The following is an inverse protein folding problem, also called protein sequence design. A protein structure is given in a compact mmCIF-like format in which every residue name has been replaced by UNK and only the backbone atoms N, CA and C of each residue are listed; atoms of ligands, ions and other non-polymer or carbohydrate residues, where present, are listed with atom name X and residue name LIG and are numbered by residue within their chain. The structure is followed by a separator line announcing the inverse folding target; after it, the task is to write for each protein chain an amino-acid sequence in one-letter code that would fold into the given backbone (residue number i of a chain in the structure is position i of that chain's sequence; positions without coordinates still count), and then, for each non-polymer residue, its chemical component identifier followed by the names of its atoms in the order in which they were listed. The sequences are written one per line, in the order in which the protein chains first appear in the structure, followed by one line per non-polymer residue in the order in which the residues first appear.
data_IF_371961324493
#
_entry.id   IF_371961324493
#
_cell.length_a   1.000
_cell.length_b   1.000
_cell.length_c   1.000
_cell.angle_alpha   90.00
_cell.angle_beta   90.00
_cell.angle_gamma   90.00
#
_symmetry.space_group_name_H-M   'P 1'
#
loop_
_entity.id
_entity.type
_entity.pdbx_description
1 polymer ?
#
# COMPACT_ATOMS: atom_id res chain seq x y z
N UNK A 1 -27.63 29.94 -6.34
CA UNK A 1 -28.14 28.97 -5.85
C UNK A 1 -27.63 28.88 -4.50
N UNK A 2 -27.10 30.18 -4.04
CA UNK A 2 -26.01 30.41 -2.38
C UNK A 2 -26.25 31.91 -1.98
N UNK A 3 -27.61 32.25 -2.09
CA UNK A 3 -28.44 33.44 -1.30
C UNK A 3 -29.17 33.19 -0.12
N UNK A 4 -29.57 32.30 0.02
CA UNK A 4 -30.44 31.77 1.10
C UNK A 4 -30.02 31.10 2.53
N UNK A 5 -28.80 31.37 2.89
CA UNK A 5 -27.62 30.59 4.10
C UNK A 5 -27.90 32.15 5.06
N UNK A 6 -28.31 32.11 6.24
CA UNK A 6 -28.60 32.98 7.25
C UNK A 6 -26.61 33.69 7.10
N UNK A 7 -26.56 35.33 7.14
CA UNK A 7 -25.31 35.58 7.21
C UNK A 7 -24.43 35.10 8.76
N UNK A 8 -24.48 34.58 9.75
CA UNK A 8 -24.49 34.07 10.76
C UNK A 8 -23.41 32.71 10.43
N UNK A 9 -24.12 31.78 9.14
CA UNK A 9 -23.38 30.30 8.89
C UNK A 9 -22.30 30.94 7.49
N UNK A 10 -22.52 32.11 7.26
CA UNK A 10 -21.56 32.23 5.94
C UNK A 10 -20.51 33.13 6.96
N UNK A 11 -20.60 33.91 8.07
CA UNK A 11 -19.43 34.27 8.88
C UNK A 11 -19.11 32.73 9.55
N UNK A 12 -19.32 32.71 9.76
CA UNK A 12 -18.51 31.11 10.63
C UNK A 12 -17.68 29.92 9.70
N UNK A 13 -18.55 29.86 8.28
CA UNK A 13 -17.61 29.08 7.39
C UNK A 13 -16.60 29.52 6.75
N UNK A 14 -16.44 30.96 6.56
CA UNK A 14 -15.05 32.70 6.50
C UNK A 14 -14.11 31.84 7.50
N UNK A 15 -14.75 32.35 8.82
CA UNK A 15 -13.60 32.13 10.43
C UNK A 15 -12.97 31.29 10.74
N UNK A 16 -14.18 30.22 10.82
CA UNK A 16 -14.18 29.03 11.61
C UNK A 16 -13.65 27.89 10.51
N UNK A 17 -14.56 27.45 9.74
CA UNK A 17 -14.83 26.28 8.99
C UNK A 17 -13.81 26.07 8.27
N UNK A 18 -13.42 26.83 7.01
CA UNK A 18 -13.00 26.72 5.52
C UNK A 18 -11.30 26.97 6.37
N UNK A 19 -10.72 27.89 6.90
CA UNK A 19 -9.58 27.89 7.68
C UNK A 19 -8.89 26.57 8.16
N UNK A 20 -9.98 25.70 9.16
CA UNK A 20 -9.52 24.92 9.99
C UNK A 20 -9.76 23.16 9.48
N UNK A 21 -9.81 23.53 7.98
CA UNK A 21 -10.00 22.41 6.97
C UNK A 21 -8.91 21.75 6.55
N UNK A 22 -8.53 20.35 6.79
CA UNK A 22 -6.92 20.10 6.09
C UNK A 22 -6.99 19.75 5.17
N UNK A 23 -8.36 19.81 4.20
CA UNK A 23 -8.47 19.43 2.83
C UNK A 23 -8.57 21.12 1.67
N UNK A 24 -8.33 22.17 2.58
CA UNK A 24 -8.40 23.25 1.94
C UNK A 24 -7.18 23.84 2.17
N UNK A 25 -6.92 24.77 0.90
CA UNK A 25 -5.33 26.10 1.35
C UNK A 25 -6.12 27.10 1.09
N UNK A 26 -5.89 27.93 1.98
CA UNK A 26 -6.18 29.50 2.01
C UNK A 26 -5.18 30.24 0.93
N UNK A 27 -5.48 30.45 0.10
CA UNK A 27 -4.51 31.66 -1.25
C UNK A 27 -4.38 33.14 -0.63
N UNK A 28 -3.61 34.03 -0.18
CA UNK A 28 -3.19 35.57 0.30
C UNK A 28 -4.32 36.22 -0.65
N UNK A 29 -4.96 35.74 -1.53
CA UNK A 29 -6.22 36.38 -2.26
C UNK A 29 -7.26 36.20 -1.93
N UNK A 30 -7.73 35.54 -0.51
CA UNK A 30 -9.14 34.90 -0.18
C UNK A 30 -9.86 33.79 -0.76
N UNK A 31 -8.83 33.28 -1.94
CA UNK A 31 -9.62 32.20 -2.47
C UNK A 31 -9.26 30.30 -1.51
N UNK A 32 -10.24 29.85 -1.89
CA UNK A 32 -9.84 28.19 -1.46
C UNK A 32 -9.64 27.33 -2.30
N UNK A 33 -8.00 27.03 -2.14
CA UNK A 33 -8.49 25.36 -3.37
C UNK A 33 -8.28 24.45 -2.61
N UNK A 34 -8.60 23.40 -2.92
CA UNK A 34 -8.61 22.41 -2.66
C UNK A 34 -7.10 21.60 -2.84
N UNK A 35 -6.80 20.89 -1.04
CA UNK A 35 -5.89 20.52 -0.98
C UNK A 35 -5.50 18.69 -0.84
N UNK A 36 -5.30 17.73 -1.60
CA UNK A 36 -5.50 16.51 -1.86
C UNK A 36 -4.89 15.73 -1.63
N UNK A 37 -4.80 14.61 -0.76
CA UNK A 37 -4.06 13.76 0.41
C UNK A 37 -2.77 13.97 -0.41
N UNK A 38 -2.52 13.75 -1.51
CA UNK A 38 -1.46 13.58 -1.50
C UNK A 38 -1.39 14.86 -2.92
N UNK A 39 -0.45 15.48 -3.21
CA UNK A 39 0.10 16.44 -4.75
C UNK A 39 0.76 15.68 -5.64
N UNK A 40 -0.01 14.40 -6.49
CA UNK A 40 0.74 13.68 -7.60
C UNK A 40 0.33 14.35 -8.71
N UNK A 41 0.71 14.79 -9.83
CA UNK A 41 0.25 15.07 -11.35
C UNK A 41 1.20 14.37 -11.94
N UNK A 42 2.09 13.42 -11.76
CA UNK A 42 3.22 13.03 -12.76
C UNK A 42 3.44 11.67 -12.43
N UNK A 43 3.11 10.52 -13.46
CA UNK A 43 3.98 9.28 -13.66
C UNK A 43 5.16 9.19 -12.65
N UNK A 44 6.36 10.30 -13.03
CA UNK A 44 7.42 10.24 -11.65
C UNK A 44 7.36 10.27 -10.75
N UNK A 45 6.28 11.38 -10.64
CA UNK A 45 5.78 11.82 -8.87
C UNK A 45 5.29 10.81 -8.13
N UNK A 46 4.16 9.92 -8.39
CA UNK A 46 3.69 8.76 -8.15
C UNK A 46 4.49 7.65 -7.98
N UNK A 47 5.49 7.76 -8.39
CA UNK A 47 6.64 6.40 -8.76
C UNK A 47 7.61 6.95 -7.10
N UNK A 48 7.58 8.58 -7.14
CA UNK A 48 8.72 8.87 -6.39
C UNK A 48 7.84 8.87 -5.05
N UNK A 49 6.58 8.57 -4.67
CA UNK A 49 5.58 8.93 -3.67
C UNK A 49 5.37 7.54 -3.08
N UNK A 50 5.09 6.16 -3.48
CA UNK A 50 5.56 5.13 -3.80
C UNK A 50 6.61 4.69 -2.53
N UNK A 51 8.01 4.72 -3.72
CA UNK A 51 9.35 4.56 -3.12
C UNK A 51 9.66 5.07 -1.76
N UNK A 52 8.86 6.67 -1.81
CA UNK A 52 8.83 7.32 -0.29
C UNK A 52 8.24 6.42 0.77
N UNK A 53 7.12 6.04 0.06
CA UNK A 53 6.41 5.38 1.16
C UNK A 53 6.46 3.86 1.66
N UNK A 54 7.38 3.55 0.68
CA UNK A 54 7.62 1.67 1.49
C UNK A 54 9.26 2.20 2.32
N UNK A 55 9.68 3.44 1.53
CA UNK A 55 11.21 3.62 2.64
C UNK A 55 10.91 4.19 4.33
N UNK A 56 9.47 5.21 4.30
CA UNK A 56 9.21 4.93 5.61
C UNK A 56 8.63 4.29 6.26
N UNK A 57 8.32 2.88 5.95
CA UNK A 57 7.70 2.16 6.34
C UNK A 57 5.90 2.49 6.39
N UNK A 58 5.51 3.31 5.92
CA UNK A 58 3.90 3.91 6.13
C UNK A 58 2.98 3.05 5.01
N UNK A 59 3.51 1.85 4.32
CA UNK A 59 3.03 0.99 3.50
C UNK A 59 2.09 1.42 2.46
N UNK A 60 0.83 0.89 2.01
CA UNK A 60 0.49 1.24 0.46
C UNK A 60 -0.75 2.15 0.58
N UNK A 61 -0.73 2.66 -0.41
CA UNK A 61 -1.51 4.24 -0.78
C UNK A 61 -2.92 3.23 -1.62
N UNK A 62 -4.17 3.97 -1.16
CA UNK A 62 -5.09 3.52 -1.99
C UNK A 62 -5.35 4.42 -2.77
N UNK A 63 -5.99 4.00 -4.22
CA UNK A 63 -6.31 3.72 -5.41
C UNK A 63 -7.74 5.56 -5.24
N UNK A 64 -8.31 5.24 -4.34
CA UNK A 64 -8.97 6.16 -4.08
C UNK A 64 -8.78 7.25 -3.57
N UNK A 65 -7.49 7.79 -2.43
CA UNK A 65 -6.69 8.64 -2.38
C UNK A 65 -6.34 9.42 -3.37
N UNK A 66 -5.57 8.87 -4.45
CA UNK A 66 -5.10 8.97 -5.38
C UNK A 66 -6.07 9.46 -7.01
N UNK A 67 -6.93 8.88 -6.98
CA UNK A 67 -8.18 9.34 -7.96
C UNK A 67 -8.19 10.65 -7.37
N UNK A 68 -8.54 10.98 -6.56
CA UNK A 68 -8.71 12.42 -6.15
C UNK A 68 -7.76 13.60 -6.13
N UNK A 69 -6.81 13.10 -6.50
CA UNK A 69 -5.16 14.00 -7.14
C UNK A 69 -5.18 13.79 -8.74
N UNK A 70 -5.24 13.12 -9.09
CA UNK A 70 -4.86 12.90 -10.55
C UNK A 70 -6.43 12.51 -11.24
N UNK A 71 -6.62 12.77 -12.57
CA UNK A 71 -7.85 12.32 -13.36
C UNK A 71 -6.77 11.03 -14.12
N UNK A 72 -8.08 10.38 -14.44
CA UNK A 72 -7.26 8.99 -14.83
C UNK A 72 -6.39 8.28 -14.52
N UNK A 73 -6.00 8.27 -13.01
CA UNK A 73 -5.18 7.65 -11.69
C UNK A 73 -4.89 5.86 -12.72
N UNK A 74 -6.32 5.86 -13.10
CA UNK A 74 -5.98 4.02 -13.67
C UNK A 74 -4.88 3.80 -14.75
N UNK A 75 -4.76 4.65 -15.37
CA UNK A 75 -4.01 4.67 -16.90
C UNK A 75 -2.84 5.30 -16.23
N UNK A 76 -2.01 6.04 -15.80
CA UNK A 76 -1.23 6.52 -14.91
C UNK A 76 -0.69 5.07 -14.15
N UNK A 77 -1.39 4.33 -13.54
CA UNK A 77 -1.09 3.22 -12.78
C UNK A 77 -0.98 2.11 -13.69
N UNK A 78 -1.53 2.21 -14.53
CA UNK A 78 -1.51 0.99 -15.78
C UNK A 78 0.10 1.33 -16.76
N UNK A 79 0.66 2.36 -16.71
CA UNK A 79 1.81 2.99 -17.38
C UNK A 79 3.04 2.67 -16.45
N UNK A 80 3.05 2.33 -15.08
CA UNK A 80 3.49 1.93 -14.18
C UNK A 80 4.30 0.44 -14.04
N UNK A 81 2.55 -0.54 -14.17
CA UNK A 81 3.16 -1.87 -14.53
C UNK A 81 4.05 -2.38 -13.71
N UNK A 82 4.40 -3.30 -14.34
CA UNK A 82 5.83 -4.10 -13.10
C UNK A 82 6.42 -2.93 -11.94
N UNK A 83 6.41 -1.89 -11.57
CA UNK A 83 6.71 -1.51 -10.54
C UNK A 83 6.08 -1.01 -9.83
N UNK A 84 4.70 -1.16 -9.51
CA UNK A 84 3.65 -1.44 -8.63
C UNK A 84 2.63 -2.97 -8.75
N UNK A 85 2.89 -2.76 -7.43
CA UNK A 85 2.10 -4.27 -6.77
C UNK A 85 0.57 -3.63 -6.63
N UNK A 86 -0.28 -4.07 -7.33
CA UNK A 86 -2.15 -4.14 -6.94
C UNK A 86 -2.45 -4.76 -6.01
N UNK A 87 -2.65 -4.47 -4.86
CA UNK A 87 -3.67 -5.67 -3.80
C UNK A 87 -4.91 -4.97 -3.65
N UNK A 88 -6.15 -6.15 -3.79
CA UNK A 88 -7.54 -5.68 -3.54
C UNK A 88 -7.96 -6.17 -2.34
N UNK A 89 -8.27 -5.09 -1.42
CA UNK A 89 -8.75 -5.26 -0.02
C UNK A 89 -9.76 -6.65 -0.01
N UNK A 90 -9.73 -7.78 1.03
CA UNK A 90 -10.74 -8.36 0.90
C UNK A 90 -12.29 -7.91 1.08
N UNK A 91 -11.84 -6.83 2.41
CA UNK A 91 -13.27 -6.23 3.50
C UNK A 91 -14.08 -5.52 2.57
N UNK A 92 -13.18 -4.27 1.83
CA UNK A 92 -14.09 -3.05 1.12
C UNK A 92 -12.99 -2.75 -0.21
N UNK A 93 -13.05 -4.14 -1.07
CA UNK A 93 -12.56 -4.80 -2.57
C UNK A 93 -12.28 -3.22 -2.98
N UNK A 94 -11.59 -2.00 -1.95
CA UNK A 94 -10.51 -1.10 -2.84
C UNK A 94 -9.20 -1.73 -3.11
N UNK A 95 -8.57 -1.15 -3.93
CA UNK A 95 -7.19 -1.33 -4.31
C UNK A 95 -6.36 -0.37 -3.89
N UNK A 96 -5.46 -1.57 -3.14
CA UNK A 96 -4.21 -0.48 -2.57
C UNK A 96 -3.03 -0.58 -3.48
N UNK A 97 -2.30 0.22 -3.37
CA UNK A 97 -0.98 0.33 -4.41
C UNK A 97 0.47 0.02 -3.58
N UNK A 98 1.17 -0.62 -3.78
CA UNK A 98 2.25 -1.34 -3.27
C UNK A 98 3.44 -0.74 -4.25
N UNK A 99 5.11 -0.23 -3.97
CA UNK A 99 6.24 -0.06 -4.39
C UNK A 99 6.85 -1.41 -4.35
N UNK A 100 7.27 -1.73 -6.03
CA UNK A 100 7.38 -2.86 -6.13
C UNK A 100 8.97 -3.07 -6.69
N UNK A 101 9.92 -3.36 -5.48
CA UNK A 101 11.17 -3.33 -5.33
C UNK A 101 11.68 -4.50 -6.26
N UNK A 102 11.99 -4.84 -7.44
CA UNK A 102 12.59 -5.92 -8.59
C UNK A 102 13.98 -6.27 -8.37
N UNK A 103 14.83 -5.60 -7.06
CA UNK A 103 16.22 -5.99 -6.91
C UNK A 103 15.72 -7.08 -6.00
N UNK A 104 14.65 -7.74 -5.87
CA UNK A 104 14.38 -9.34 -5.12
C UNK A 104 13.05 -10.05 -6.18
N UNK A 105 13.78 -9.73 -7.10
CA UNK A 105 12.66 -10.95 -8.11
C UNK A 105 13.46 -12.40 -7.75
N UNK A 106 13.11 -12.94 -7.36
CA UNK A 106 13.27 -14.67 -7.27
C UNK A 106 12.75 -14.80 -8.40
N UNK A 107 12.96 -15.29 -9.63
CA UNK A 107 12.56 -16.00 -10.97
C UNK A 107 12.14 -17.19 -10.78
N UNK A 108 11.85 -17.67 -9.79
CA UNK A 108 10.84 -18.73 -9.25
C UNK A 108 9.71 -19.07 -10.18
N UNK A 109 9.67 -19.79 -10.84
CA UNK A 109 8.79 -20.53 -11.90
C UNK A 109 7.94 -20.97 -10.58
N UNK A 110 5.97 -20.63 -11.17
CA UNK A 110 5.51 -21.00 -10.13
C UNK A 110 5.06 -22.91 -10.15
N UNK A 111 5.70 -23.18 -11.03
CA UNK A 111 5.32 -24.90 -10.95
C UNK A 111 5.85 -25.37 -9.98
N UNK A 112 6.65 -25.50 -9.50
CA UNK A 112 7.47 -26.33 -8.10
C UNK A 112 7.59 -26.34 -6.74
N UNK A 113 7.67 -25.15 -6.42
CA UNK A 113 7.73 -24.55 -4.95
C UNK A 113 6.66 -23.83 -3.86
N UNK A 114 5.50 -23.57 -4.45
CA UNK A 114 4.59 -22.74 -3.83
C UNK A 114 3.18 -24.20 -2.97
N UNK A 115 3.53 -25.31 -3.40
CA UNK A 115 2.79 -26.44 -2.42
C UNK A 115 3.64 -26.86 -1.81
N UNK A 116 5.12 -26.84 -1.57
CA UNK A 116 5.54 -27.60 -0.60
C UNK A 116 6.26 -26.92 0.41
N UNK A 117 6.37 -25.27 0.13
CA UNK A 117 6.65 -24.08 0.86
C UNK A 117 5.33 -24.11 2.34
N UNK A 118 3.99 -24.05 1.84
CA UNK A 118 2.90 -24.19 2.46
C UNK A 118 2.98 -25.23 3.28
N UNK A 119 3.34 -26.32 3.35
CA UNK A 119 3.37 -27.47 3.84
C UNK A 119 4.53 -27.46 4.69
N UNK A 120 5.93 -26.96 4.62
CA UNK A 120 6.54 -26.59 5.73
C UNK A 120 6.19 -26.01 6.75
N UNK A 121 5.24 -24.57 6.58
CA UNK A 121 5.51 -23.66 7.75
C UNK A 121 4.48 -24.39 8.66
N UNK A 122 3.32 -25.21 8.32
CA UNK A 122 2.59 -25.64 9.11
C UNK A 122 2.77 -26.81 9.55
N UNK A 123 4.34 -27.26 9.35
CA UNK A 123 4.86 -28.89 10.04
C UNK A 123 5.83 -28.21 10.97
N UNK A 124 6.56 -27.18 11.01
CA UNK A 124 7.93 -26.43 11.07
C UNK A 124 8.12 -26.33 12.75
N UNK A 125 6.50 -26.03 13.46
CA UNK A 125 6.41 -25.39 14.64
C UNK A 125 6.87 -26.73 15.84
N UNK A 126 6.92 -27.96 15.64
CA UNK A 126 7.68 -28.66 16.51
C UNK A 126 8.73 -29.51 16.20
N UNK A 127 9.73 -29.05 16.30
CA UNK A 127 11.10 -29.71 16.58
C UNK A 127 11.58 -29.97 15.19
N UNK A 128 12.56 -28.60 14.80
CA UNK A 128 13.77 -29.26 13.96
C UNK A 128 14.83 -28.58 14.95
N UNK A 129 15.54 -29.32 15.31
CA UNK A 129 17.21 -29.10 15.85
C UNK A 129 17.70 -29.46 14.72
N UNK A 130 18.28 -28.20 14.19
CA UNK A 130 19.69 -27.93 13.09
C UNK A 130 20.67 -28.55 13.61
N UNK A 131 21.40 -29.68 13.47
CA UNK A 131 22.80 -30.03 13.67
C UNK A 131 23.67 -29.54 12.62
N UNK A 132 24.18 -28.68 12.39
CA UNK A 132 25.01 -27.68 11.31
C UNK A 132 26.57 -28.90 11.41
N UNK A 133 26.46 -29.72 10.73
CA UNK A 133 28.35 -30.23 9.94
C UNK A 133 28.54 -29.23 8.69
N UNK A 134 30.17 -29.24 8.71
CA UNK A 134 30.42 -28.20 7.99
C UNK A 134 30.31 -28.68 6.60
N UNK A 135 30.25 -29.77 5.92
CA UNK A 135 30.63 -30.29 5.11
C UNK A 135 28.98 -31.11 4.27
N UNK A 136 28.45 -30.92 4.91
CA UNK A 136 27.11 -32.14 4.82
C UNK A 136 25.71 -31.68 5.70
N UNK A 137 24.51 -31.49 4.66
CA UNK A 137 23.64 -31.54 6.05
C UNK A 137 22.63 -32.48 5.43
N UNK A 138 23.05 -33.52 6.62
CA UNK A 138 22.17 -34.91 6.38
C UNK A 138 20.65 -34.43 7.23
N UNK A 139 19.58 -34.70 6.69
CA UNK A 139 18.28 -34.12 7.20
C UNK A 139 18.05 -36.12 7.69
N UNK A 140 17.74 -36.35 8.78
CA UNK A 140 17.55 -37.22 9.60
C UNK A 140 15.60 -37.03 10.23
N UNK A 141 14.83 -37.97 9.45
CA UNK A 141 13.20 -37.24 9.87
C UNK A 141 12.82 -38.42 10.78
N UNK A 142 12.75 -37.99 11.63
CA UNK A 142 12.71 -39.11 13.23
C UNK A 142 10.97 -39.53 13.16
N UNK A 143 10.13 -40.21 12.44
CA UNK A 143 9.13 -40.33 12.87
C UNK A 143 8.34 -41.05 13.94
N UNK A 144 8.15 -39.62 15.23
CA UNK A 144 7.72 -40.07 16.66
C UNK A 144 6.37 -40.97 16.13
N UNK A 145 5.95 -42.29 16.71
CA UNK A 145 5.18 -43.24 16.80
C UNK A 145 4.99 -42.35 17.82
N UNK A 146 3.14 -42.34 17.47
CA UNK A 146 2.43 -41.67 19.19
C UNK A 146 1.82 -43.15 19.57
N UNK A 147 2.53 -43.66 20.49
CA UNK A 147 2.35 -44.92 21.13
C UNK A 147 0.49 -44.87 21.51
N UNK A 148 -0.60 -45.59 21.62
CA UNK A 148 -1.88 -45.50 21.79
C UNK A 148 -2.56 -45.15 23.15
#
# INVERSE_FOLDING_TARGET
MLQDAPLSDVKWLETEALPNNPKIHSTADGKFVFKPKYDVRNRQELYQLLKRHEFRGLGGIYLDDLAEAVADVERVVQSLGDHVIQVVTPHDKKVVLFYNDKSFDLGIKEGKFRRPLKFISFFCVQAIDFNFKPNSISLTVRKRRRDR
#
